data_IF_160869132112
#
_entry.id   IF_160869132112
#
_cell.length_a   1.000
_cell.length_b   1.000
_cell.length_c   1.000
_cell.angle_alpha   90.00
_cell.angle_beta   90.00
_cell.angle_gamma   90.00
#
_symmetry.space_group_name_H-M   'P 1'
#
loop_
_entity.id
_entity.type
_entity.pdbx_description
1 polymer ?
#
# COMPACT_ATOMS: atom_id res chain seq x y z
N UNK A 1 -7.56 6.52 -10.35
CA UNK A 1 -6.77 5.93 -8.73
C UNK A 1 -7.47 4.69 -8.61
N UNK A 2 -6.52 4.20 -7.37
CA UNK A 2 -7.19 3.23 -6.88
C UNK A 2 -7.31 3.16 -5.10
N UNK A 3 -8.30 2.51 -4.66
CA UNK A 3 -7.54 2.50 -2.89
C UNK A 3 -7.75 0.98 -2.95
N UNK A 4 -6.43 0.17 -2.08
CA UNK A 4 -5.86 -0.60 -2.03
C UNK A 4 -5.98 -0.70 -0.57
N UNK A 5 -5.90 -2.10 -0.15
CA UNK A 5 -6.02 -2.92 1.38
C UNK A 5 -5.40 -3.82 0.57
N UNK A 6 -3.52 -4.17 1.88
CA UNK A 6 -3.11 -4.82 2.04
C UNK A 6 -3.00 -5.85 3.33
N UNK A 7 -3.14 -6.59 3.58
CA UNK A 7 -2.66 -7.85 4.48
C UNK A 7 -1.66 -8.72 4.22
N UNK A 8 -1.26 -8.71 5.01
CA UNK A 8 0.13 -9.67 5.23
C UNK A 8 0.08 -11.09 5.94
N UNK A 9 0.34 -11.88 5.52
CA UNK A 9 -0.64 -13.37 6.04
C UNK A 9 0.35 -13.66 7.60
N UNK A 10 -0.76 -14.00 8.29
CA UNK A 10 -1.17 -14.26 9.19
C UNK A 10 -0.07 -15.75 9.63
N UNK A 11 0.38 -16.61 8.48
CA UNK A 11 0.69 -17.60 8.67
C UNK A 11 2.36 -17.48 8.72
N UNK A 12 2.93 -16.47 8.44
CA UNK A 12 4.19 -15.91 8.41
C UNK A 12 4.89 -15.74 9.70
N UNK A 13 5.96 -16.26 10.11
CA UNK A 13 6.96 -16.53 11.24
C UNK A 13 7.06 -14.74 11.29
N UNK A 14 7.30 -14.26 12.51
CA UNK A 14 8.24 -12.53 12.66
C UNK A 14 9.20 -12.56 12.36
N UNK A 15 9.89 -13.76 12.53
CA UNK A 15 11.53 -13.29 11.69
C UNK A 15 11.41 -13.16 10.06
N UNK A 16 10.69 -13.84 9.73
CA UNK A 16 10.02 -13.95 7.80
C UNK A 16 9.41 -12.66 7.85
N UNK A 17 8.82 -11.79 8.42
CA UNK A 17 8.12 -10.61 8.92
C UNK A 17 9.07 -9.67 8.41
N UNK A 18 10.24 -9.66 9.64
CA UNK A 18 10.95 -8.81 9.72
C UNK A 18 11.99 -8.64 9.27
N UNK A 19 12.28 -9.66 8.17
CA UNK A 19 13.58 -9.40 7.39
C UNK A 19 12.86 -8.78 5.93
N UNK A 20 12.04 -9.45 5.50
CA UNK A 20 11.10 -8.87 4.19
C UNK A 20 10.55 -7.16 4.48
N UNK A 21 10.67 -7.00 5.88
CA UNK A 21 9.42 -5.57 6.05
C UNK A 21 10.68 -4.17 5.40
N UNK A 22 12.24 -4.55 5.57
CA UNK A 22 12.89 -3.44 5.23
C UNK A 22 13.03 -3.29 3.83
N UNK A 23 12.62 -4.53 2.54
CA UNK A 23 12.04 -4.46 1.02
C UNK A 23 10.72 -3.97 1.18
N UNK A 24 9.93 -4.12 1.81
CA UNK A 24 8.73 -3.42 1.57
C UNK A 24 8.42 -2.20 2.09
N UNK A 25 9.38 -1.55 2.79
CA UNK A 25 9.27 0.10 3.94
C UNK A 25 9.94 0.86 2.12
N UNK A 26 10.66 0.03 1.68
CA UNK A 26 11.77 0.64 0.11
C UNK A 26 10.64 1.31 -0.82
N UNK A 27 9.87 0.15 -1.12
CA UNK A 27 9.21 -0.36 -2.29
C UNK A 27 7.56 1.12 -1.97
N UNK A 28 7.30 1.16 -0.82
CA UNK A 28 6.40 2.18 0.12
C UNK A 28 7.01 3.86 -0.76
N UNK A 29 8.25 3.55 -0.14
CA UNK A 29 8.93 4.98 -0.08
C UNK A 29 9.22 5.44 -1.88
N UNK A 30 9.18 4.36 -2.47
CA UNK A 30 10.04 4.63 -3.51
C UNK A 30 8.98 5.18 -4.53
N UNK A 31 7.83 4.19 -4.32
CA UNK A 31 6.59 4.64 -5.31
C UNK A 31 5.71 5.73 -4.64
N UNK A 32 5.96 6.38 -3.49
CA UNK A 32 5.05 7.43 -2.47
C UNK A 32 6.27 8.76 -3.66
N UNK A 33 7.45 8.84 -3.54
CA UNK A 33 8.43 9.93 -3.37
C UNK A 33 8.24 9.80 -5.27
N UNK A 34 7.83 8.83 -6.37
CA UNK A 34 7.22 9.05 -7.45
C UNK A 34 6.09 9.39 -8.28
N UNK A 35 5.43 9.65 -6.93
CA UNK A 35 3.83 10.24 -7.07
C UNK A 35 2.98 8.90 -7.14
N UNK A 36 3.40 7.69 -7.37
CA UNK A 36 2.00 6.70 -7.69
C UNK A 36 1.56 6.64 -6.38
N UNK A 37 2.15 6.57 -5.10
CA UNK A 37 1.21 6.25 -3.98
C UNK A 37 1.17 7.45 -3.31
N UNK A 38 -0.02 7.88 -3.40
CA UNK A 38 -0.37 9.49 -3.11
C UNK A 38 -0.41 9.26 -1.03
N UNK A 39 -1.30 8.00 -0.89
CA UNK A 39 -1.52 8.16 0.58
C UNK A 39 -1.25 6.86 1.04
N UNK A 40 -0.49 6.43 2.17
CA UNK A 40 0.10 5.25 2.52
C UNK A 40 -0.07 5.38 4.32
N UNK A 41 -0.78 4.50 4.90
CA UNK A 41 -0.54 4.13 6.40
C UNK A 41 -1.16 2.61 6.71
N UNK A 42 -0.77 2.37 8.14
CA UNK A 42 -0.79 1.24 8.62
C UNK A 42 -2.56 1.31 8.93
N UNK A 43 -3.13 0.16 9.30
CA UNK A 43 -4.70 0.48 9.89
C UNK A 43 -4.40 0.28 11.37
N UNK A 44 -5.11 1.27 12.30
CA UNK A 44 -4.49 1.29 13.26
C UNK A 44 -5.69 0.10 14.61
N UNK A 45 -6.73 -0.32 13.78
CA UNK A 45 -7.28 -1.87 14.79
C UNK A 45 -7.16 -3.23 14.34
N UNK A 46 -5.76 -3.14 13.21
CA UNK A 46 -5.66 -4.61 12.66
C UNK A 46 -3.67 -4.84 12.08
N UNK A 47 -3.38 -5.49 12.89
CA UNK A 47 -1.90 -5.50 12.56
C UNK A 47 -1.53 -5.79 11.06
N UNK A 48 -0.50 -5.83 10.32
CA UNK A 48 0.52 -5.85 9.73
C UNK A 48 -0.71 -5.92 7.92
N UNK A 49 -1.69 -5.12 8.35
CA UNK A 49 -2.35 -4.12 7.21
C UNK A 49 -2.54 -3.22 7.49
N UNK A 50 -2.47 -2.13 5.94
CA UNK A 50 -2.56 -1.00 5.61
C UNK A 50 -3.73 -0.38 4.49
N UNK A 51 -3.95 0.82 4.32
CA UNK A 51 -4.46 1.49 3.01
C UNK A 51 -3.19 2.05 2.26
N UNK A 52 -3.42 2.17 1.12
CA UNK A 52 -2.97 2.50 0.13
C UNK A 52 -4.08 3.51 -0.69
N UNK A 53 -3.86 4.56 -0.91
CA UNK A 53 -4.41 5.59 -2.43
C UNK A 53 -3.09 5.56 -3.28
N UNK A 54 -3.15 4.91 -4.74
CA UNK A 54 -2.24 5.04 -5.59
C UNK A 54 -2.84 6.06 -7.08
N UNK A 55 -2.21 6.47 -7.63
CA UNK A 55 -2.74 7.66 -8.83
C UNK A 55 -2.01 6.66 -10.07
N UNK A 56 -2.61 5.91 -10.68
CA UNK A 56 -2.17 5.00 -11.49
C UNK A 56 -2.87 5.41 -13.03
N UNK A 57 -2.43 4.55 -14.28
CA UNK A 57 -3.05 5.52 -15.39
C UNK A 57 -4.02 4.05 -15.44
N UNK A 58 -3.69 2.94 -15.52
CA UNK A 58 -4.41 1.25 -15.17
C UNK A 58 -4.26 0.14 -14.21
N UNK A 59 -4.89 -0.49 -14.28
CA UNK A 59 -5.21 -1.67 -13.60
C UNK A 59 -3.58 -2.61 -13.55
N UNK A 60 -3.47 -2.50 -14.81
CA UNK A 60 -2.05 -3.70 -15.26
C UNK A 60 -0.79 -2.89 -14.98
N UNK A 61 -0.96 -1.35 -15.09
CA UNK A 61 0.36 -0.89 -14.17
C UNK A 61 0.54 -1.03 -12.90
N UNK A 62 -0.43 -0.81 -12.13
CA UNK A 62 -1.09 -1.13 -10.29
C UNK A 62 -0.82 -2.29 -10.65
N UNK A 63 -1.17 -3.39 -11.19
CA UNK A 63 -0.84 -5.38 -10.69
C UNK A 63 1.00 -5.27 -11.39
N UNK A 64 1.67 -4.09 -11.82
CA UNK A 64 3.26 -4.44 -12.01
C UNK A 64 3.75 -4.10 -10.69
N UNK A 65 3.82 -2.48 -10.62
CA UNK A 65 3.62 -2.40 -8.93
C UNK A 65 3.49 -2.71 -8.08
N UNK A 66 2.38 -3.63 -7.62
CA UNK A 66 2.09 -4.94 -6.54
C UNK A 66 3.13 -5.93 -6.66
N UNK A 67 3.57 -6.38 -7.70
CA UNK A 67 4.34 -6.84 -7.72
C UNK A 67 5.56 -7.33 -7.68
N UNK A 68 6.57 -5.94 -7.00
CA UNK A 68 7.43 -5.46 -6.87
C UNK A 68 7.47 -5.57 -5.15
N UNK A 69 6.30 -5.45 -4.17
CA UNK A 69 5.77 -5.91 -2.88
C UNK A 69 6.76 -7.27 -2.89
N UNK A 70 7.48 -7.31 -1.94
CA UNK A 70 8.35 -8.36 -1.34
C UNK A 70 7.22 -9.39 -0.60
N UNK A 71 6.09 -9.14 -0.37
CA UNK A 71 5.14 -9.81 -0.05
C UNK A 71 4.54 -10.54 -0.92
N UNK A 72 4.13 -9.62 -2.24
CA UNK A 72 3.34 -10.55 -3.67
C UNK A 72 3.93 -11.79 -3.50
N UNK A 73 3.86 -12.41 -4.63
CA UNK A 73 1.75 -12.85 -4.43
C UNK A 73 1.38 -13.58 -3.34
N UNK A 74 2.10 -14.40 -2.74
CA UNK A 74 1.31 -15.62 -1.51
C UNK A 74 1.40 -14.91 -0.07
N UNK A 75 2.14 -13.89 -0.31
CA UNK A 75 2.63 -13.52 1.62
C UNK A 75 1.36 -12.47 2.29
N UNK A 76 0.99 -12.10 1.09
CA UNK A 76 0.24 -10.88 1.40
C UNK A 76 -1.00 -11.10 0.37
N UNK A 77 -2.66 -10.59 0.98
CA UNK A 77 -3.72 -10.31 0.16
C UNK A 77 -3.53 -8.88 -0.30
N UNK A 78 -4.37 -8.64 -1.58
CA UNK A 78 -4.22 -7.40 -2.07
C UNK A 78 -6.17 -7.10 -2.33
N UNK A 79 -6.54 -6.56 -1.51
CA UNK A 79 -8.23 -5.56 -2.13
C UNK A 79 -7.76 -4.56 -3.12
N UNK A 80 -8.01 -4.50 -4.72
CA UNK A 80 -7.95 -3.30 -5.15
C UNK A 80 -9.07 -2.66 -5.62
N UNK A 81 -9.49 -1.83 -5.26
CA UNK A 81 -10.99 -1.00 -6.13
C UNK A 81 -10.55 0.12 -6.62
N UNK A 82 -10.94 -0.07 -8.28
CA UNK A 82 -10.95 1.33 -8.63
C UNK A 82 -11.61 2.57 -7.98
N UNK A 83 -11.29 4.07 -7.87
CA UNK A 83 -12.15 4.49 -7.42
C UNK A 83 -11.55 6.02 -8.17
N UNK A 84 -12.83 6.69 -7.71
CA UNK A 84 -13.42 8.56 -8.51
C UNK A 84 -13.42 8.86 -7.56
N UNK A 85 -12.53 9.90 -6.84
CA UNK A 85 -12.70 10.81 -6.32
C UNK A 85 -13.04 12.15 -6.85
N UNK A 86 -14.75 12.33 -6.49
CA UNK A 86 -15.12 13.65 -6.76
C UNK A 86 -14.80 15.22 -6.32
N UNK A 87 -14.74 14.63 -4.92
CA UNK A 87 -14.22 15.85 -4.04
C UNK A 87 -13.14 15.49 -3.47
N UNK A 88 -12.15 16.74 -3.20
CA UNK A 88 -10.82 16.46 -2.43
C UNK A 88 -10.32 17.66 -1.21
N UNK A 89 -11.00 17.14 -0.31
CA UNK A 89 -10.73 19.13 0.57
C UNK A 89 -9.45 19.28 0.43
N UNK A 90 -9.34 20.58 0.51
CA UNK A 90 -7.40 21.51 0.38
C UNK A 90 -6.84 21.09 1.46
N UNK A 91 -7.53 20.78 2.77
CA UNK A 91 -6.74 20.47 4.25
C UNK A 91 -6.41 18.81 4.00
N UNK A 92 -6.45 17.65 3.15
CA UNK A 92 -6.49 16.51 3.03
C UNK A 92 -4.79 16.14 3.81
N UNK A 93 -4.00 17.22 3.54
CA UNK A 93 -2.81 16.93 3.95
C UNK A 93 -2.26 16.46 5.32
N UNK A 94 -3.39 17.50 6.28
CA UNK A 94 -3.57 17.55 7.73
C UNK A 94 -3.96 16.15 8.01
N UNK A 95 -4.13 15.20 7.92
CA UNK A 95 -4.20 14.21 8.49
C UNK A 95 -3.08 12.87 8.23
N UNK A 96 -1.89 13.88 8.07
CA UNK A 96 -0.61 12.73 8.29
C UNK A 96 -0.11 12.90 9.96
N UNK A 97 -0.42 11.70 9.78
CA UNK A 97 0.28 11.62 11.17
C UNK A 97 1.59 10.68 10.96
N UNK A 98 2.63 10.88 12.11
CA UNK A 98 4.32 10.98 12.27
C UNK A 98 4.50 9.82 12.89
#
# INVERSE_FOLDING_TARGET
MFIITITVSDAMSSEQYESLFSGHAKWFRHHFLTGTFVVVGPYADRERSGGIIANVESRDALTTILKEDPYYPDLATYDVRPFIAKMIAENLHQLQQG
#
